data_IF_163466110442
#
_entry.id   IF_163466110442
#
_cell.length_a   1.000
_cell.length_b   1.000
_cell.length_c   1.000
_cell.angle_alpha   90.00
_cell.angle_beta   90.00
_cell.angle_gamma   90.00
#
_symmetry.space_group_name_H-M   'P 1'
#
loop_
_entity.id
_entity.type
_entity.pdbx_description
1 polymer ?
#
# COMPACT_ATOMS: atom_id res chain seq x y z
N UNK A 1 -19.15 -41.12 -27.12
CA UNK A 1 -18.23 -40.21 -26.96
C UNK A 1 -18.30 -38.95 -26.71
N UNK A 2 -19.34 -37.90 -27.74
CA UNK A 2 -19.48 -37.05 -27.93
C UNK A 2 -19.82 -36.39 -27.21
N UNK A 3 -20.95 -36.54 -26.13
CA UNK A 3 -21.55 -36.12 -25.45
C UNK A 3 -20.32 -36.07 -23.82
N UNK A 4 -19.68 -36.50 -23.62
CA UNK A 4 -18.38 -36.43 -22.80
C UNK A 4 -17.65 -35.70 -22.85
N UNK A 5 -17.59 -35.57 -24.06
CA UNK A 5 -16.63 -34.47 -24.56
C UNK A 5 -17.13 -33.09 -24.28
N UNK A 6 -18.19 -32.67 -24.92
CA UNK A 6 -19.15 -31.33 -24.27
C UNK A 6 -19.40 -31.06 -23.06
N UNK A 7 -19.27 -32.08 -21.89
CA UNK A 7 -19.40 -32.10 -20.19
C UNK A 7 -17.93 -31.65 -19.72
N UNK A 8 -16.71 -32.72 -20.63
CA UNK A 8 -15.39 -31.69 -19.86
C UNK A 8 -15.33 -30.50 -20.45
N UNK A 9 -15.45 -30.01 -21.71
CA UNK A 9 -15.19 -28.89 -22.20
C UNK A 9 -16.14 -27.67 -21.28
N UNK A 10 -17.19 -27.87 -20.73
CA UNK A 10 -18.20 -27.07 -20.18
C UNK A 10 -17.98 -27.16 -18.54
N UNK A 11 -16.81 -27.88 -17.74
CA UNK A 11 -16.61 -28.04 -16.77
C UNK A 11 -15.24 -27.17 -16.93
N UNK A 12 -14.35 -27.47 -17.90
CA UNK A 12 -12.74 -26.28 -18.34
C UNK A 12 -13.67 -24.94 -18.42
N UNK A 13 -14.34 -25.12 -18.28
CA UNK A 13 -14.62 -23.17 -19.23
C UNK A 13 -15.58 -22.94 -17.34
N UNK A 14 -15.99 -23.42 -16.80
CA UNK A 14 -16.57 -23.19 -15.40
C UNK A 14 -15.31 -22.83 -14.76
N UNK A 15 -14.14 -23.56 -14.27
CA UNK A 15 -12.74 -23.51 -13.51
C UNK A 15 -12.16 -22.08 -13.99
N UNK A 16 -11.88 -22.00 -15.38
CA UNK A 16 -11.72 -20.51 -15.97
C UNK A 16 -12.58 -19.54 -15.38
N UNK A 17 -13.80 -19.14 -15.65
CA UNK A 17 -14.63 -18.74 -14.99
C UNK A 17 -14.16 -18.13 -13.95
N UNK A 18 -13.91 -19.19 -12.80
CA UNK A 18 -13.70 -18.87 -11.35
C UNK A 18 -12.18 -18.58 -11.11
N UNK A 19 -11.47 -19.15 -12.06
CA UNK A 19 -10.18 -18.15 -11.84
C UNK A 19 -9.75 -17.20 -11.93
N UNK A 20 -11.05 -15.87 -12.88
CA UNK A 20 -10.80 -15.00 -13.39
C UNK A 20 -11.77 -14.09 -12.56
N UNK A 21 -12.65 -15.01 -11.83
CA UNK A 21 -13.74 -13.92 -10.36
C UNK A 21 -12.66 -13.94 -9.16
N UNK A 22 -11.59 -14.41 -9.02
CA UNK A 22 -10.14 -14.40 -8.07
C UNK A 22 -9.56 -13.32 -8.46
N UNK A 23 -9.19 -12.39 -9.51
CA UNK A 23 -8.38 -11.39 -10.19
C UNK A 23 -9.35 -9.87 -9.76
N UNK A 24 -9.73 -9.92 -8.29
CA UNK A 24 -10.36 -8.67 -7.80
C UNK A 24 -9.24 -7.61 -8.26
N UNK A 25 -9.20 -6.71 -9.44
CA UNK A 25 -8.43 -5.25 -9.00
C UNK A 25 -8.77 -5.04 -7.67
N UNK A 26 -7.69 -4.68 -6.51
CA UNK A 26 -8.61 -3.69 -5.59
C UNK A 26 -8.69 -2.74 -7.15
N UNK A 27 -9.74 -1.89 -6.58
CA UNK A 27 -10.21 -0.42 -7.23
C UNK A 27 -8.90 -0.28 -7.26
N UNK A 28 -7.94 0.51 -8.12
CA UNK A 28 -6.95 1.41 -7.71
C UNK A 28 -7.98 2.66 -8.06
N UNK A 29 -8.18 2.92 -6.51
CA UNK A 29 -8.93 4.67 -6.21
C UNK A 29 -7.68 5.38 -6.88
N UNK A 30 -7.76 5.58 -8.51
CA UNK A 30 -6.73 7.01 -8.86
C UNK A 30 -6.75 7.69 -7.87
N UNK A 31 -5.77 7.83 -6.87
CA UNK A 31 -5.64 9.21 -6.16
C UNK A 31 -4.92 10.10 -7.14
N UNK A 32 -5.02 11.45 -6.90
CA UNK A 32 -4.50 12.56 -6.86
C UNK A 32 -3.27 12.55 -7.08
N UNK A 33 -2.21 12.58 -7.77
CA UNK A 33 -0.91 12.52 -7.68
C UNK A 33 -0.17 13.71 -7.08
N UNK A 34 -0.64 15.12 -7.03
CA UNK A 34 -0.65 16.04 -6.28
C UNK A 34 -1.51 16.17 -5.05
N UNK A 35 -2.12 15.44 -4.31
CA UNK A 35 -2.99 15.30 -3.00
C UNK A 35 -1.72 15.28 -1.92
N UNK A 36 -1.61 16.26 -1.28
CA UNK A 36 -1.00 16.50 0.22
C UNK A 36 -1.01 14.69 0.61
N UNK A 37 -1.76 14.30 0.79
CA UNK A 37 -1.63 13.03 1.97
C UNK A 37 -2.21 11.61 0.87
N UNK A 38 -2.02 10.69 0.99
CA UNK A 38 -2.25 9.65 0.27
C UNK A 38 -2.60 8.05 1.39
N UNK A 39 -3.25 7.19 1.34
CA UNK A 39 -3.39 5.93 1.85
C UNK A 39 -2.74 4.39 1.15
N UNK A 40 -2.05 3.67 1.66
CA UNK A 40 -1.90 2.94 1.51
C UNK A 40 -2.24 1.50 1.79
N UNK A 41 -2.67 0.72 0.92
CA UNK A 41 -2.90 -0.40 1.51
C UNK A 41 -1.87 -1.37 2.14
N UNK A 42 -1.96 -2.04 3.57
CA UNK A 42 -1.00 -3.10 3.69
C UNK A 42 -1.93 -4.35 3.33
N UNK A 43 -1.25 -5.74 3.65
CA UNK A 43 -1.86 -7.21 3.59
C UNK A 43 -2.76 -7.66 5.02
N UNK A 44 -3.12 -6.37 5.47
CA UNK A 44 -3.25 -6.32 6.98
C UNK A 44 -4.79 -6.17 6.53
N UNK A 45 -5.97 -6.48 6.33
CA UNK A 45 -6.92 -5.59 5.49
C UNK A 45 -7.42 -4.38 6.75
N UNK A 46 -7.03 -4.64 8.30
CA UNK A 46 -7.65 -3.48 9.17
C UNK A 46 -6.34 -2.54 9.05
N UNK A 47 -5.11 -2.77 8.34
CA UNK A 47 -4.23 -1.44 8.21
C UNK A 47 -4.00 -0.58 6.97
N UNK A 48 -3.90 0.47 7.03
CA UNK A 48 -3.11 1.51 5.74
C UNK A 48 -2.09 1.66 6.69
N UNK A 49 -1.29 2.66 5.40
CA UNK A 49 -0.48 3.70 5.71
C UNK A 49 -1.09 4.79 5.29
N UNK A 50 -0.89 6.21 5.89
CA UNK A 50 -0.76 7.11 5.45
C UNK A 50 0.58 8.11 5.30
N UNK A 51 0.16 8.77 4.03
CA UNK A 51 1.57 8.97 3.78
C UNK A 51 1.40 10.51 3.53
N UNK A 52 2.22 11.42 4.57
CA UNK A 52 2.34 13.37 4.16
C UNK A 52 3.46 12.98 2.41
N UNK A 53 2.92 13.09 1.74
CA UNK A 53 3.62 13.49 0.19
C UNK A 53 3.92 14.28 0.02
N UNK A 54 4.09 15.43 0.69
CA UNK A 54 5.26 16.32 0.85
C UNK A 54 5.99 16.30 1.75
N UNK A 55 6.16 15.62 2.60
CA UNK A 55 7.18 15.72 3.65
C UNK A 55 7.84 13.97 4.05
N UNK A 56 7.65 12.94 3.53
CA UNK A 56 8.05 11.46 4.03
C UNK A 56 7.46 11.12 5.13
N UNK A 57 6.52 11.74 5.86
CA UNK A 57 5.75 11.59 7.31
C UNK A 57 4.79 10.64 6.76
N UNK A 58 4.93 9.55 7.83
CA UNK A 58 3.84 8.55 7.47
C UNK A 58 3.26 8.15 9.21
N UNK A 59 1.97 7.53 9.20
CA UNK A 59 1.08 7.42 10.08
C UNK A 59 0.10 5.84 9.88
N UNK A 60 -0.09 4.92 10.93
CA UNK A 60 -0.86 3.62 10.38
C UNK A 60 -2.12 4.30 10.44
N UNK A 61 -2.93 3.97 10.02
CA UNK A 61 -4.40 4.08 10.27
C UNK A 61 -4.98 2.50 10.19
N UNK A 62 -5.73 2.08 11.62
CA UNK A 62 -6.47 0.77 11.66
C UNK A 62 -7.72 1.02 12.05
N UNK A 63 -8.56 0.64 10.80
CA UNK A 63 -9.73 0.74 11.32
C UNK A 63 -10.85 -0.77 11.89
N UNK A 64 -11.83 -0.70 12.72
CA UNK A 64 -12.46 -1.56 12.96
C UNK A 64 -13.60 -1.43 12.83
N UNK A 65 -14.32 -3.12 13.14
CA UNK A 65 -16.18 -2.54 12.90
C UNK A 65 -16.63 -2.76 14.70
N UNK A 66 -15.28 -2.74 15.70
CA UNK A 66 -15.56 -2.61 16.72
C UNK A 66 -15.07 -1.13 16.93
N UNK A 67 -15.08 -0.88 18.58
CA UNK A 67 -15.01 0.82 19.19
C UNK A 67 -13.18 0.59 19.09
N UNK A 68 -11.96 -0.03 18.30
CA UNK A 68 -10.51 0.15 18.40
C UNK A 68 -9.92 0.14 16.94
N UNK A 69 -10.63 1.40 16.25
CA UNK A 69 -10.00 2.33 15.50
C UNK A 69 -9.52 3.29 15.66
N UNK A 70 -8.32 3.80 15.35
CA UNK A 70 -6.95 4.42 16.10
C UNK A 70 -5.95 4.86 14.48
N UNK A 71 -5.66 6.11 14.68
CA UNK A 71 -4.35 6.40 14.00
C UNK A 71 -3.14 6.46 15.35
N UNK A 72 -1.87 6.55 14.71
CA UNK A 72 -0.71 6.02 15.37
C UNK A 72 0.72 6.68 14.56
N UNK A 73 1.56 6.65 15.04
CA UNK A 73 2.88 7.50 14.36
C UNK A 73 2.95 6.21 13.15
N UNK A 74 4.12 6.19 12.13
CA UNK A 74 4.85 5.28 12.19
C UNK A 74 6.43 6.15 11.69
N UNK A 75 6.05 7.09 11.65
CA UNK A 75 7.26 8.24 10.98
C UNK A 75 6.99 9.54 11.50
N UNK A 76 7.32 10.39 12.26
CA UNK A 76 7.21 11.83 12.17
C UNK A 76 8.36 12.39 11.63
N UNK A 77 9.69 11.96 11.34
CA UNK A 77 10.81 12.53 10.68
C UNK A 77 9.86 12.96 9.25
N UNK A 78 10.04 14.77 8.99
CA UNK A 78 10.59 14.83 7.61
C UNK A 78 11.69 14.51 6.89
N UNK A 79 11.62 14.16 5.72
CA UNK A 79 12.48 13.58 4.56
C UNK A 79 12.98 15.19 3.94
N UNK A 80 12.87 16.19 4.07
CA UNK A 80 12.93 17.47 3.64
C UNK A 80 13.60 18.21 4.37
N UNK A 81 14.58 19.07 3.73
CA UNK A 81 15.65 19.71 4.61
C UNK A 81 14.52 21.04 4.88
N UNK A 82 13.47 21.61 3.88
CA UNK A 82 13.08 23.43 4.42
C UNK A 82 11.51 22.93 3.95
N UNK A 83 10.54 24.12 4.72
CA UNK A 83 9.36 23.98 4.05
C UNK A 83 9.28 24.06 2.14
N UNK A 84 10.23 24.67 1.99
CA UNK A 84 9.64 24.92 0.53
C UNK A 84 10.59 23.77 -0.02
N UNK A 85 10.59 22.64 0.18
CA UNK A 85 10.99 21.55 -0.74
C UNK A 85 9.56 20.35 -0.41
N UNK A 86 8.71 21.09 0.49
CA UNK A 86 7.23 20.48 1.02
C UNK A 86 7.01 20.41 -0.64
N UNK A 87 6.70 19.73 -1.28
CA UNK A 87 5.86 19.63 -2.73
C UNK A 87 4.94 18.63 -2.74
N UNK A 88 3.38 18.50 -2.58
CA UNK A 88 2.16 18.15 -2.93
C UNK A 88 2.59 16.71 -4.04
N UNK A 89 2.76 15.43 -3.72
CA UNK A 89 3.05 14.51 -4.67
C UNK A 89 4.18 13.90 -4.92
N UNK A 90 5.33 14.51 -3.94
CA UNK A 90 6.99 14.85 -3.89
C UNK A 90 6.94 13.09 -3.49
N UNK A 91 6.91 12.47 -2.33
CA UNK A 91 7.19 10.99 -1.88
C UNK A 91 5.56 9.92 -2.27
N UNK A 92 6.62 8.71 -2.64
CA UNK A 92 5.10 8.13 -2.89
C UNK A 92 6.07 6.67 -2.25
N UNK A 93 4.78 5.42 -1.69
CA UNK A 93 4.95 3.72 -1.24
C UNK A 93 5.04 3.10 -2.98
N UNK A 94 5.59 2.42 -2.35
CA UNK A 94 5.77 0.89 -3.13
C UNK A 94 5.42 -0.14 -2.47
N UNK A 95 4.75 -0.95 -2.46
CA UNK A 95 4.61 -2.08 -1.84
C UNK A 95 5.32 -3.30 -2.23
N UNK A 96 5.91 -4.23 -1.24
CA UNK A 96 6.92 -4.83 -1.73
C UNK A 96 6.10 -6.40 -1.81
N UNK A 97 6.85 -7.93 -1.97
CA UNK A 97 6.08 -8.40 -1.79
C UNK A 97 6.26 -9.49 0.15
N UNK A 98 7.15 -8.58 0.68
CA UNK A 98 7.35 -8.73 1.85
C UNK A 98 5.92 -7.95 2.60
N UNK A 99 5.62 -9.03 3.71
CA UNK A 99 4.03 -8.26 4.05
C UNK A 99 4.36 -6.96 4.60
N UNK A 100 5.44 -6.70 5.88
CA UNK A 100 5.66 -5.93 6.30
C UNK A 100 6.19 -4.26 5.53
N UNK A 101 7.33 -4.56 4.99
CA UNK A 101 7.80 -3.58 3.95
C UNK A 101 7.45 -3.46 2.60
N UNK A 102 7.45 -1.73 2.69
CA UNK A 102 7.71 -0.94 1.64
C UNK A 102 8.64 -0.34 1.13
N UNK A 103 8.62 -0.04 0.04
CA UNK A 103 9.62 1.22 -0.19
C UNK A 103 9.13 2.61 -0.35
N UNK A 104 9.60 3.62 0.14
CA UNK A 104 9.58 5.18 -0.05
C UNK A 104 10.41 5.46 -1.11
N UNK A 105 10.16 6.59 -2.21
CA UNK A 105 10.36 6.96 -2.76
C UNK A 105 10.55 8.64 -3.02
N UNK A 106 11.68 9.40 -2.82
CA UNK A 106 11.39 10.88 -3.05
C UNK A 106 11.09 10.89 -5.04
N UNK A 107 10.56 11.22 -5.42
CA UNK A 107 10.03 11.22 -6.40
C UNK A 107 11.20 12.77 -7.63
N UNK A 108 11.60 13.47 -6.65
CA UNK A 108 12.40 14.84 -7.14
C UNK A 108 14.08 14.27 -7.34
N UNK A 109 14.35 14.08 -5.82
CA UNK A 109 16.13 13.66 -5.90
C UNK A 109 16.37 12.31 -6.16
N UNK A 110 15.17 11.41 -6.26
CA UNK A 110 15.71 9.88 -6.63
C UNK A 110 15.39 9.30 -5.25
N UNK A 111 16.09 9.17 -3.63
CA UNK A 111 16.00 9.11 -2.68
C UNK A 111 15.14 8.14 -2.37
N UNK A 112 15.69 6.71 -2.02
CA UNK A 112 14.84 5.58 -0.94
C UNK A 112 14.82 5.32 -0.24
N UNK A 113 14.01 4.96 0.72
CA UNK A 113 13.95 4.33 2.12
C UNK A 113 13.23 2.78 2.15
N UNK A 114 13.96 1.91 2.79
CA UNK A 114 12.65 1.00 3.72
C UNK A 114 12.29 1.87 4.44
N UNK A 115 10.81 0.95 4.54
CA UNK A 115 9.65 1.33 5.55
C UNK A 115 8.72 -0.02 5.98
N UNK A 116 9.05 -0.14 7.40
CA UNK A 116 8.95 -1.64 7.96
C UNK A 116 7.44 -1.43 9.03
N UNK A 117 6.29 -0.87 8.18
CA UNK A 117 4.85 -0.91 8.99
C UNK A 117 4.76 -2.70 10.66
N UNK A 118 4.16 -2.01 11.64
CA UNK A 118 4.16 -3.16 12.42
C UNK A 118 2.67 -2.91 13.37
N UNK A 119 2.20 -3.62 13.80
CA UNK A 119 0.92 -3.32 15.18
C UNK A 119 1.66 -3.02 16.17
N UNK A 120 3.32 -3.30 16.45
CA UNK A 120 4.14 -3.28 17.34
C UNK A 120 5.05 -1.94 17.11
N UNK A 121 5.11 -0.74 17.97
CA UNK A 121 5.61 0.40 17.83
C UNK A 121 7.37 0.18 18.07
N UNK A 122 7.59 -1.08 18.44
CA UNK A 122 8.81 -0.95 18.36
C UNK A 122 9.83 -1.90 17.08
N UNK A 123 8.88 -2.49 16.49
CA UNK A 123 8.99 -2.79 15.27
C UNK A 123 9.18 -2.28 13.91
N UNK A 124 8.57 -0.85 13.94
CA UNK A 124 8.03 -0.15 12.83
C UNK A 124 9.71 0.70 12.90
N UNK A 125 10.22 0.84 11.42
CA UNK A 125 11.24 1.36 11.10
C UNK A 125 11.02 2.32 9.95
N UNK A 126 12.12 3.32 9.63
CA UNK A 126 12.59 3.81 8.17
C UNK A 126 14.02 4.17 8.20
N UNK A 127 14.38 3.40 6.68
CA UNK A 127 15.83 3.54 7.11
C UNK A 127 15.95 3.63 5.65
N UNK A 128 17.60 4.72 5.44
CA UNK A 128 17.68 5.45 4.17
C UNK A 128 18.60 3.88 3.34
N UNK A 129 18.14 3.86 1.89
CA UNK A 129 18.75 3.16 0.94
C UNK A 129 19.47 3.83 0.22
N UNK A 130 20.80 3.55 0.53
CA UNK A 130 21.92 4.24 -0.60
C UNK A 130 22.39 3.42 -1.69
#
# INVERSE_FOLDING_TARGET
MKKILLVLALMMNAVIMMAQSVDFPATEYTQDPKANYRLYKTQNTYNFIKLDTRTGQMEMVQWSTKDNSMTYPLSNLKLVASPEEEIPGRFTLYATTNFYNFVLLDQIDGRTWQVQWSIDSNKMMVLRIF
#
